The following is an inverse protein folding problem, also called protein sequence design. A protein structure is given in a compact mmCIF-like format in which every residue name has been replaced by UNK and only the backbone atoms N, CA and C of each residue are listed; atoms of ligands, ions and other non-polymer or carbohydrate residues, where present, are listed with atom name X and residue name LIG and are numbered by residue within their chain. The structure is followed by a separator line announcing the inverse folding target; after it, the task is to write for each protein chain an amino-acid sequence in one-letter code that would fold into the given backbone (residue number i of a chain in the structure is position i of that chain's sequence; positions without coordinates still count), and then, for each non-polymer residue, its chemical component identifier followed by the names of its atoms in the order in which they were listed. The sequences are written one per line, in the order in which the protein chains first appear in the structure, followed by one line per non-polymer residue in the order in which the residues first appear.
data_IF_716847654287
#
_entry.id   IF_716847654287
#
_cell.length_a   1.000
_cell.length_b   1.000
_cell.length_c   1.000
_cell.angle_alpha   90.00
_cell.angle_beta   90.00
_cell.angle_gamma   90.00
#
_symmetry.space_group_name_H-M   'P 1'
#
loop_
_entity.id
_entity.type
_entity.pdbx_description
1 polymer ?
#
# COMPACT_ATOMS: atom_id res chain seq x y z
N UNK A 1 -12.55 -4.49 43.19
CA UNK A 1 -13.35 -3.76 42.67
C UNK A 1 -12.36 -3.15 42.08
N UNK A 2 -11.77 -2.62 40.77
CA UNK A 2 -11.50 -1.80 39.70
C UNK A 2 -10.06 -1.11 40.41
N UNK A 3 -8.76 -1.98 39.79
CA UNK A 3 -7.36 -1.17 39.04
C UNK A 3 -7.61 -0.96 37.48
N UNK A 4 -7.76 0.34 37.05
CA UNK A 4 -7.55 0.38 35.73
C UNK A 4 -6.27 1.03 35.31
N UNK A 5 -5.58 -0.06 35.15
CA UNK A 5 -4.39 0.17 34.04
C UNK A 5 -4.43 0.53 32.28
N UNK A 6 -4.52 1.99 32.47
CA UNK A 6 -4.50 2.90 30.91
C UNK A 6 -2.84 2.40 30.21
N UNK A 7 -2.88 0.96 30.49
CA UNK A 7 -1.17 0.82 29.41
C UNK A 7 -1.39 1.85 28.55
N UNK A 8 -0.67 3.04 28.39
CA UNK A 8 -0.57 4.23 27.25
C UNK A 8 -0.31 3.30 26.25
N UNK A 9 -0.48 3.27 24.96
CA UNK A 9 -0.17 2.37 23.77
C UNK A 9 0.82 2.77 23.30
N UNK A 10 1.83 2.32 23.43
CA UNK A 10 3.17 2.57 22.97
C UNK A 10 3.37 3.10 21.87
N UNK A 11 3.80 4.19 20.99
CA UNK A 11 3.91 4.86 20.10
C UNK A 11 4.73 4.94 18.75
N UNK A 12 5.07 3.01 18.60
CA UNK A 12 5.63 2.92 17.54
C UNK A 12 4.70 1.75 16.66
N UNK A 13 4.00 1.46 17.29
CA UNK A 13 2.79 -0.05 16.71
C UNK A 13 1.99 0.04 15.57
N UNK A 14 1.46 1.12 15.09
CA UNK A 14 0.26 1.50 14.14
C UNK A 14 0.91 1.34 13.03
N UNK A 15 1.25 1.60 11.86
CA UNK A 15 1.73 1.19 10.51
C UNK A 15 1.70 -0.46 10.72
N UNK A 16 2.78 -0.58 11.42
CA UNK A 16 3.48 -2.59 11.34
C UNK A 16 1.81 -2.93 11.77
N UNK A 17 1.21 -2.82 12.20
CA UNK A 17 -0.21 -3.75 12.56
C UNK A 17 -1.16 -3.35 11.35
N UNK A 18 -1.56 -2.53 10.84
CA UNK A 18 -2.39 -1.81 10.10
C UNK A 18 -1.92 -1.91 8.49
N UNK A 19 -0.86 -1.93 8.01
CA UNK A 19 -0.29 -1.80 6.70
C UNK A 19 -0.18 -3.21 5.96
N UNK A 20 -0.85 -3.09 4.84
CA UNK A 20 -0.85 -4.74 4.35
C UNK A 20 -0.77 -3.79 2.49
N UNK A 21 0.26 -3.98 1.68
CA UNK A 21 0.48 -3.28 0.74
C UNK A 21 1.26 -4.23 -0.17
N UNK A 22 0.83 -4.23 -1.53
CA UNK A 22 1.64 -5.16 -2.75
C UNK A 22 1.55 -4.29 -3.63
N UNK A 23 2.64 -4.00 -4.50
CA UNK A 23 3.19 -3.96 -5.98
C UNK A 23 2.51 -4.82 -6.74
N UNK A 24 2.18 -5.27 -7.61
CA UNK A 24 1.70 -6.08 -8.56
C UNK A 24 1.94 -5.03 -10.26
N UNK A 25 2.93 -5.77 -11.05
CA UNK A 25 3.69 -5.66 -12.50
C UNK A 25 2.52 -5.74 -13.16
N UNK A 26 2.26 -4.48 -13.79
CA UNK A 26 1.48 -4.37 -14.92
C UNK A 26 1.02 -2.16 -15.01
N UNK A 27 1.01 -2.24 -13.83
CA UNK A 27 0.40 -0.68 -13.58
C UNK A 27 1.21 -0.13 -11.88
N UNK A 28 1.66 0.52 -12.05
CA UNK A 28 2.25 0.95 -10.59
C UNK A 28 1.47 1.65 -9.50
N UNK A 29 0.38 0.56 -9.22
CA UNK A 29 -0.64 1.37 -8.66
C UNK A 29 -0.40 0.41 -6.88
N UNK A 30 -0.38 1.45 -5.97
CA UNK A 30 -0.40 1.03 -4.65
C UNK A 30 -1.67 1.10 -4.00
N UNK A 31 -2.53 0.29 -3.95
CA UNK A 31 -3.50 -0.16 -2.84
C UNK A 31 -2.99 -0.46 -1.21
N UNK A 32 -3.21 1.04 -0.57
CA UNK A 32 -2.96 1.02 0.95
C UNK A 32 -4.76 0.80 1.08
N UNK A 33 -4.26 -0.50 1.74
CA UNK A 33 -5.40 -0.33 2.88
C UNK A 33 -4.98 -0.89 4.51
N UNK A 34 -5.72 -0.34 5.37
CA UNK A 34 -5.38 -0.16 6.96
C UNK A 34 -6.30 -1.03 7.49
N UNK A 35 -5.60 -2.38 8.09
CA UNK A 35 -6.33 -2.98 8.93
C UNK A 35 -5.67 -3.92 10.15
N UNK A 36 -6.34 -3.80 11.18
CA UNK A 36 -5.97 -4.40 12.57
C UNK A 36 -5.09 -5.73 12.58
N UNK A 37 -5.27 -6.62 11.66
CA UNK A 37 -4.92 -7.68 11.78
C UNK A 37 -4.55 -8.59 10.42
N UNK A 38 -3.69 -8.73 10.70
CA UNK A 38 -3.38 -9.78 9.50
C UNK A 38 -3.36 -11.26 9.02
N UNK A 39 -3.93 -11.19 8.16
CA UNK A 39 -4.72 -12.93 8.29
C UNK A 39 -5.04 -13.36 6.66
N UNK A 40 -5.52 -14.34 6.34
CA UNK A 40 -5.41 -14.67 4.85
C UNK A 40 -6.76 -14.24 4.23
N UNK A 41 -7.98 -14.19 4.98
CA UNK A 41 -9.21 -13.60 4.84
C UNK A 41 -9.11 -12.35 3.95
N UNK A 42 -8.10 -11.48 5.13
CA UNK A 42 -7.93 -9.58 4.64
C UNK A 42 -7.26 -10.43 3.87
N UNK A 43 -5.89 -11.10 3.34
CA UNK A 43 -5.06 -10.54 1.83
C UNK A 43 -6.05 -11.42 0.35
N UNK A 44 -7.10 -12.10 1.09
CA UNK A 44 -8.13 -12.69 -0.21
C UNK A 44 -8.43 -11.55 -0.27
N UNK A 45 -9.57 -10.83 0.29
CA UNK A 45 -10.13 -9.58 -0.38
C UNK A 45 -9.49 -8.51 -0.43
N UNK A 46 -8.17 -8.43 -0.41
CA UNK A 46 -7.44 -7.14 -0.77
C UNK A 46 -6.74 -7.46 -2.61
N UNK A 47 -6.57 -9.58 -2.43
CA UNK A 47 -6.11 -9.42 -3.98
C UNK A 47 -7.45 -9.43 -4.75
N UNK A 48 -8.57 -10.37 -4.26
CA UNK A 48 -9.48 -9.68 -5.04
C UNK A 48 -10.10 -8.71 -5.67
N UNK A 49 -9.96 -7.43 -4.67
CA UNK A 49 -10.43 -6.29 -4.81
C UNK A 49 -9.08 -5.49 -6.00
N UNK A 50 -7.83 -5.74 -5.84
CA UNK A 50 -6.91 -5.40 -6.94
C UNK A 50 -7.30 -6.32 -8.28
N UNK A 51 -7.54 -7.10 -8.20
CA UNK A 51 -7.85 -7.67 -9.39
C UNK A 51 -9.27 -7.02 -10.62
N UNK A 52 -9.99 -6.90 -9.83
CA UNK A 52 -11.46 -6.20 -10.47
C UNK A 52 -10.83 -5.07 -10.51
N UNK A 53 -10.06 -4.13 -9.79
CA UNK A 53 -9.45 -2.66 -10.70
C UNK A 53 -8.52 -2.70 -11.28
N UNK A 54 -7.87 -3.76 -11.76
CA UNK A 54 -6.63 -3.97 -13.28
C UNK A 54 -7.44 -4.69 -14.18
N UNK A 55 -8.37 -5.40 -13.91
CA UNK A 55 -9.18 -6.12 -14.78
C UNK A 55 -8.90 -7.16 -15.42
N UNK A 56 -7.89 -7.68 -14.55
CA UNK A 56 -7.26 -9.34 -15.23
C UNK A 56 -5.69 -9.55 -13.79
N UNK A 57 -5.48 -10.80 -14.36
CA UNK A 57 -4.38 -11.45 -13.01
C UNK A 57 -3.34 -10.73 -13.88
N UNK A 58 -2.58 -10.36 -12.70
CA UNK A 58 -0.80 -10.25 -12.77
C UNK A 58 -0.43 -10.74 -13.02
N UNK A 59 0.90 -10.78 -14.51
CA UNK A 59 1.92 -12.13 -14.88
C UNK A 59 2.43 -12.07 -14.09
N UNK A 60 2.94 -11.52 -12.59
CA UNK A 60 3.66 -12.14 -11.29
C UNK A 60 3.29 -11.18 -10.10
N UNK A 61 2.97 -11.86 -9.04
CA UNK A 61 2.43 -11.08 -7.62
C UNK A 61 4.58 -11.14 -6.62
N UNK A 62 4.47 -9.97 -6.30
CA UNK A 62 5.34 -9.83 -5.33
C UNK A 62 4.99 -9.19 -4.02
N UNK A 63 5.11 -9.81 -3.39
CA UNK A 63 4.76 -9.77 -1.57
C UNK A 63 5.85 -10.01 -0.38
N UNK A 64 5.35 -9.16 0.78
CA UNK A 64 6.61 -9.42 1.48
C UNK A 64 6.12 -11.22 2.26
N UNK A 65 7.42 -11.52 3.02
CA UNK A 65 7.50 -13.36 2.92
C UNK A 65 6.10 -13.73 3.80
N UNK A 66 5.29 -12.91 4.13
CA UNK A 66 3.78 -13.53 4.90
C UNK A 66 3.62 -14.91 4.54
N UNK A 67 3.18 -15.87 4.96
CA UNK A 67 2.73 -16.81 5.00
C UNK A 67 0.86 -16.85 4.19
N UNK A 68 0.49 -15.64 4.77
CA UNK A 68 -1.14 -15.95 4.58
C UNK A 68 -1.13 -14.89 3.04
N UNK A 69 0.10 -14.31 2.63
CA UNK A 69 -0.12 -14.19 0.83
C UNK A 69 -0.10 -15.53 -0.29
N UNK A 70 0.55 -16.26 0.47
CA UNK A 70 0.51 -17.34 -1.05
C UNK A 70 -0.69 -18.61 -0.70
N UNK A 71 -1.28 -18.54 0.73
CA UNK A 71 -2.49 -19.13 1.14
C UNK A 71 -3.50 -18.32 0.49
N UNK A 72 -3.50 -17.10 0.26
CA UNK A 72 -4.68 -16.11 -0.33
C UNK A 72 -4.43 -16.08 -1.79
N UNK A 73 -3.17 -16.52 -2.32
CA UNK A 73 -2.89 -16.87 -3.80
C UNK A 73 -3.27 -17.99 -4.17
N UNK A 74 -3.02 -18.83 -3.39
CA UNK A 74 -3.57 -20.25 -4.21
C UNK A 74 -5.47 -20.45 -4.38
N UNK A 75 -6.03 -19.40 -3.90
CA UNK A 75 -7.52 -19.47 -3.88
C UNK A 75 -7.85 -18.50 -4.35
N UNK A 76 -7.41 -17.38 -5.01
CA UNK A 76 -7.73 -16.15 -6.07
C UNK A 76 -7.16 -16.00 -7.29
N UNK A 77 -5.75 -16.26 -7.61
CA UNK A 77 -4.89 -16.67 -8.61
C UNK A 77 -3.71 -17.78 -8.50
N UNK A 78 -4.10 -19.05 -8.77
CA UNK A 78 -3.52 -20.28 -8.66
C UNK A 78 -2.21 -20.42 -9.65
N UNK A 79 -2.27 -19.60 -11.11
CA UNK A 79 -1.31 -19.81 -11.73
C UNK A 79 -0.61 -19.00 -11.81
N UNK A 80 -0.35 -17.74 -11.00
CA UNK A 80 0.57 -16.51 -10.81
C UNK A 80 1.65 -16.93 -10.20
N UNK A 81 2.61 -16.53 -10.49
CA UNK A 81 4.17 -16.91 -10.29
C UNK A 81 3.95 -15.76 -8.72
N UNK A 82 4.40 -16.48 -7.78
CA UNK A 82 4.18 -15.63 -6.20
C UNK A 82 6.09 -15.56 -5.81
N UNK A 83 7.02 -14.46 -5.89
CA UNK A 83 7.99 -14.45 -5.65
C UNK A 83 7.82 -13.52 -4.36
N UNK A 84 8.69 -13.76 -2.94
CA UNK A 84 8.32 -13.31 -1.41
C UNK A 84 10.55 -13.44 -1.30
N UNK A 85 11.48 -13.48 -2.33
CA UNK A 85 12.94 -13.14 -1.81
C UNK A 85 13.49 -11.64 -1.56
N UNK A 86 14.30 -11.80 -0.50
CA UNK A 86 14.61 -10.31 -0.14
C UNK A 86 14.82 -9.45 -1.06
N UNK A 87 14.55 -8.07 -0.95
CA UNK A 87 14.89 -7.02 -2.06
C UNK A 87 13.59 -6.83 -2.91
N UNK A 88 12.75 -7.59 -3.27
CA UNK A 88 12.13 -7.83 -4.84
C UNK A 88 10.94 -6.55 -4.17
N UNK A 89 10.45 -6.30 -3.22
CA UNK A 89 9.33 -5.73 -2.47
C UNK A 89 9.84 -4.03 -2.08
N UNK A 90 11.03 -3.96 -2.42
CA UNK A 90 11.56 -2.72 -2.32
C UNK A 90 11.15 -1.27 -2.80
N UNK A 91 10.60 -1.24 -4.59
CA UNK A 91 9.91 -0.25 -4.91
C UNK A 91 8.79 -0.36 -3.78
N UNK A 92 8.17 -1.19 -3.62
CA UNK A 92 6.68 -1.07 -2.97
C UNK A 92 7.43 -0.33 -1.23
N UNK A 93 8.26 -0.72 -0.93
CA UNK A 93 8.84 0.02 0.07
C UNK A 93 8.80 1.14 0.68
N UNK A 94 9.83 1.42 -0.42
CA UNK A 94 10.18 3.17 -1.16
C UNK A 94 9.01 4.03 -1.55
N UNK A 95 7.87 3.41 -2.11
CA UNK A 95 6.23 4.14 -2.81
C UNK A 95 5.77 4.57 -1.16
N UNK A 96 5.93 3.86 -0.22
CA UNK A 96 5.57 3.91 0.98
C UNK A 96 6.27 5.61 1.99
N UNK A 97 7.43 5.80 1.38
CA UNK A 97 8.33 6.97 1.90
C UNK A 97 7.62 8.19 2.48
N UNK A 98 7.03 8.77 1.09
CA UNK A 98 6.49 10.05 1.41
C UNK A 98 5.06 10.00 2.64
N UNK A 99 4.66 8.99 2.09
CA UNK A 99 3.34 8.75 3.22
C UNK A 99 4.02 8.60 4.65
N UNK A 100 5.02 7.84 4.79
CA UNK A 100 5.70 7.63 6.27
C UNK A 100 6.20 8.65 7.10
N UNK A 101 6.94 9.30 5.96
CA UNK A 101 7.24 10.86 6.11
C UNK A 101 5.91 11.81 6.91
N UNK A 102 5.41 12.11 5.87
CA UNK A 102 3.86 12.65 6.32
C UNK A 102 3.63 12.18 7.40
N UNK A 103 3.25 11.08 7.56
CA UNK A 103 2.25 10.24 8.95
C UNK A 103 3.06 11.34 10.47
N UNK A 104 4.81 10.80 10.08
CA UNK A 104 5.53 11.28 10.72
C UNK A 104 5.24 12.91 11.02
N UNK A 105 5.51 13.73 10.34
CA UNK A 105 5.08 15.16 10.89
C UNK A 105 4.25 15.04 11.33
N UNK A 106 2.61 14.16 10.96
CA UNK A 106 1.29 14.82 11.73
C UNK A 106 1.56 14.12 13.18
N UNK A 107 2.76 13.91 13.74
CA UNK A 107 2.75 13.26 14.66
C UNK A 107 1.83 11.96 15.29
N UNK A 108 1.50 11.39 14.28
CA UNK A 108 0.55 9.89 14.06
C UNK A 108 -0.77 10.14 14.07
N UNK A 109 -1.57 9.65 13.41
CA UNK A 109 -3.40 9.90 13.40
C UNK A 109 -3.43 9.09 14.81
N UNK A 110 -4.77 9.97 15.34
CA UNK A 110 -5.76 9.33 16.77
C UNK A 110 -6.41 8.35 16.53
N UNK A 111 -6.87 8.09 15.02
CA UNK A 111 -7.86 7.24 14.60
C UNK A 111 -7.62 6.28 13.60
N UNK A 112 -7.89 4.99 13.23
CA UNK A 112 -7.73 4.41 11.98
C UNK A 112 -8.46 5.41 10.73
N UNK A 113 -9.69 5.48 11.19
CA UNK A 113 -10.64 6.12 10.33
C UNK A 113 -10.17 7.47 9.75
N UNK A 114 -8.87 8.65 10.66
CA UNK A 114 -8.49 9.53 9.84
C UNK A 114 -7.28 8.68 9.30
N UNK A 115 -6.45 7.85 9.08
CA UNK A 115 -5.72 7.59 8.89
C UNK A 115 -6.18 7.34 7.32
N UNK A 116 -7.11 6.78 7.04
CA UNK A 116 -7.89 6.01 6.33
C UNK A 116 -8.33 7.09 5.14
N UNK A 117 -9.11 8.49 5.70
CA UNK A 117 -9.37 9.97 5.06
C UNK A 117 -8.21 10.24 4.64
N UNK A 118 -7.11 10.46 5.29
CA UNK A 118 -5.79 10.79 5.09
C UNK A 118 -5.03 10.06 3.91
N UNK A 119 -4.66 8.85 3.97
CA UNK A 119 -4.29 8.08 2.79
C UNK A 119 -5.19 8.22 1.11
N UNK A 120 -6.33 8.35 1.31
CA UNK A 120 -7.88 7.91 0.37
C UNK A 120 -6.92 9.49 -0.17
N UNK A 121 -6.89 10.82 0.49
CA UNK A 121 -6.77 11.89 -0.33
C UNK A 121 -5.35 12.21 -0.82
N UNK A 122 -4.56 11.82 0.11
CA UNK A 122 -2.77 11.95 0.04
C UNK A 122 -2.15 10.82 -1.47
N UNK A 123 -2.85 9.78 -1.48
CA UNK A 123 -2.98 8.58 -2.43
C UNK A 123 -3.57 9.42 -3.68
N UNK A 124 -4.64 10.45 -3.56
CA UNK A 124 -5.14 11.05 -5.26
C UNK A 124 -4.10 12.29 -5.36
N UNK A 125 -3.64 12.91 -4.34
CA UNK A 125 -2.75 14.15 -4.65
C UNK A 125 -1.32 13.71 -5.08
N UNK A 126 -0.79 12.19 -4.31
CA UNK A 126 0.54 11.93 -4.72
C UNK A 126 0.34 11.17 -6.32
N UNK A 127 -0.72 10.49 -6.92
CA UNK A 127 -1.16 10.36 -8.20
C UNK A 127 -0.57 11.35 -9.49
N UNK A 128 -1.25 12.41 -8.58
CA UNK A 128 -1.37 13.91 -9.65
C UNK A 128 0.20 14.12 -10.14
N UNK A 129 1.16 13.66 -9.45
CA UNK A 129 2.78 14.21 -9.41
C UNK A 129 3.44 13.52 -10.18
N UNK A 130 2.99 11.69 -9.69
CA UNK A 130 3.45 10.68 -10.29
C UNK A 130 3.44 10.62 -11.85
N UNK A 131 4.65 10.77 -12.26
CA UNK A 131 4.89 10.57 -13.93
C UNK A 131 4.64 9.37 -14.01
N UNK A 132 3.81 9.33 -15.78
CA UNK A 132 3.84 8.29 -15.97
C UNK A 132 5.34 7.56 -16.74
N UNK A 133 5.05 6.29 -17.05
CA UNK A 133 6.56 5.48 -17.14
C UNK A 133 6.76 5.43 -18.16
N UNK A 134 5.95 5.44 -19.55
CA UNK A 134 6.16 5.87 -20.27
C UNK A 134 6.67 7.37 -20.95
N UNK A 135 6.57 8.53 -20.45
CA UNK A 135 6.75 9.72 -20.46
C UNK A 135 8.16 10.15 -19.40
N UNK A 136 9.95 9.91 -20.53
CA UNK A 136 10.72 9.83 -20.11
C UNK A 136 11.63 11.24 -20.43
N UNK A 137 11.16 11.95 -21.76
CA UNK A 137 11.59 13.34 -21.92
C UNK A 137 11.81 14.49 -20.50
N UNK A 138 12.62 15.54 -21.23
CA UNK A 138 12.01 16.34 -20.45
C UNK A 138 11.27 17.30 -20.21
N UNK A 139 10.81 17.59 -21.54
CA UNK A 139 9.98 18.09 -21.94
C UNK A 139 8.22 17.29 -21.44
N UNK A 140 8.17 16.16 -21.37
CA UNK A 140 7.26 15.57 -20.98
C UNK A 140 7.17 15.80 -19.19
N UNK A 141 8.24 15.90 -18.97
CA UNK A 141 8.05 15.87 -17.13
C UNK A 141 7.86 17.56 -16.57
N UNK A 142 8.09 18.31 -17.59
CA UNK A 142 8.10 19.68 -17.45
C UNK A 142 6.64 19.75 -17.53
N UNK A 143 6.21 18.98 -18.98
CA UNK A 143 4.60 19.36 -19.16
C UNK A 143 3.74 19.28 -18.03
N UNK A 144 3.59 17.63 -17.41
CA UNK A 144 3.51 17.12 -16.79
C UNK A 144 3.29 17.46 -15.34
N UNK A 145 4.15 18.59 -14.83
CA UNK A 145 4.34 19.40 -13.54
C UNK A 145 3.06 20.43 -13.91
N UNK A 146 2.92 21.23 -15.06
CA UNK A 146 2.31 22.15 -15.55
C UNK A 146 0.79 22.23 -15.25
N UNK A 147 0.65 20.96 -15.71
CA UNK A 147 -0.69 20.30 -16.05
C UNK A 147 -0.74 19.59 -14.49
N UNK A 148 -0.08 19.44 -13.88
CA UNK A 148 -0.73 19.02 -12.44
C UNK A 148 -1.09 19.72 -11.20
N UNK A 149 -0.50 21.30 -11.85
CA UNK A 149 -1.14 22.41 -11.17
C UNK A 149 -1.80 23.26 -11.48
N UNK A 150 -2.78 22.56 -12.87
CA UNK A 150 -3.84 23.32 -13.42
C UNK A 150 -5.02 22.99 -13.51
#
# INVERSE_FOLDING_TARGET
MFKRHKGSLQKRDFQRRYTSSGEYCNKAHLDEFLQKRRNTKVARRLLTRFLKKQGGAPKRMITDKFRFYGAAKRGVMPDVEHRSHKGMNNLTENSHLPLRKRERAMQRFKSPGQLQRFVAVFSCLRDLFVRPRDKRSSIDTHLHRMNAFA
#
